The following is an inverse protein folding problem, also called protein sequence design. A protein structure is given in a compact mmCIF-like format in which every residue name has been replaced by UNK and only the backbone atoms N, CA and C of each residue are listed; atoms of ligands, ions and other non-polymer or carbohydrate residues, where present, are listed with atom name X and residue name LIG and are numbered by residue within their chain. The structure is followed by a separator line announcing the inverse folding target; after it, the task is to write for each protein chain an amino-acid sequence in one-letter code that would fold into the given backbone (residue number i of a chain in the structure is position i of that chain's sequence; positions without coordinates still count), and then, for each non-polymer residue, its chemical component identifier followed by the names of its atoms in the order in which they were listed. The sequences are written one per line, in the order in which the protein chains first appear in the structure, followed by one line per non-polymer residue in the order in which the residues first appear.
data_IF_329200753277
#
_entry.id   IF_329200753277
#
_cell.length_a   1.000
_cell.length_b   1.000
_cell.length_c   1.000
_cell.angle_alpha   90.00
_cell.angle_beta   90.00
_cell.angle_gamma   90.00
#
_symmetry.space_group_name_H-M   'P 1'
#
loop_
_entity.id
_entity.type
_entity.pdbx_description
1 polymer ?
#
# COMPACT_ATOMS: atom_id res chain seq x y z
N UNK A 1 7.14 7.70 3.53
CA UNK A 1 8.36 6.96 2.91
C UNK A 1 8.65 6.96 1.83
N UNK A 2 10.19 7.61 1.40
CA UNK A 2 10.81 7.20 0.06
C UNK A 2 11.12 6.02 -0.26
N UNK A 3 10.19 4.95 -0.51
CA UNK A 3 11.05 4.01 -0.71
C UNK A 3 12.42 3.68 -2.03
N UNK A 4 13.27 3.31 -1.47
CA UNK A 4 14.69 3.27 -2.75
C UNK A 4 14.29 2.30 -3.62
N UNK A 5 14.34 1.46 -4.49
CA UNK A 5 14.33 0.12 -5.41
C UNK A 5 15.15 0.25 -5.95
N UNK A 6 15.99 -0.94 -6.25
CA UNK A 6 17.29 -1.42 -7.07
C UNK A 6 16.66 -2.49 -7.84
N UNK A 7 16.90 -2.28 -8.88
CA UNK A 7 16.77 -3.56 -10.28
C UNK A 7 18.10 -4.07 -10.24
N UNK A 8 18.02 -5.46 -10.20
CA UNK A 8 19.14 -6.49 -10.42
C UNK A 8 18.98 -6.94 -11.71
N UNK A 9 20.47 -5.99 -12.51
CA UNK A 9 20.04 -6.63 -14.24
C UNK A 9 21.24 -7.88 -14.31
N UNK A 10 21.59 -8.55 -15.75
CA UNK A 10 22.54 -8.85 -16.34
C UNK A 10 23.81 -7.86 -16.89
N UNK A 11 24.88 -7.47 -15.98
CA UNK A 11 26.12 -6.57 -16.66
C UNK A 11 25.74 -5.17 -16.43
N UNK A 12 24.42 -4.87 -15.44
CA UNK A 12 24.26 -3.81 -15.54
C UNK A 12 23.58 -3.49 -13.84
N UNK A 13 22.98 -2.74 -13.00
CA UNK A 13 22.08 -2.76 -12.38
C UNK A 13 21.19 -0.61 -12.44
N UNK A 14 20.26 -0.90 -11.68
CA UNK A 14 19.50 0.89 -11.86
C UNK A 14 18.99 0.82 -10.17
N UNK A 15 18.86 1.81 -10.28
CA UNK A 15 18.10 2.71 -8.94
C UNK A 15 16.82 3.53 -9.06
N UNK A 16 15.84 3.13 -8.30
CA UNK A 16 14.71 4.07 -8.87
C UNK A 16 14.23 4.52 -7.61
N UNK A 17 13.01 5.43 -8.04
CA UNK A 17 12.22 5.67 -6.70
C UNK A 17 10.92 4.60 -6.49
N UNK A 18 10.73 4.13 -7.50
CA UNK A 18 9.74 2.92 -7.64
C UNK A 18 10.00 1.83 -9.23
N UNK A 19 9.24 0.78 -8.69
CA UNK A 19 9.33 -0.70 -9.80
C UNK A 19 9.05 -0.03 -10.97
N UNK A 20 7.88 0.45 -11.72
CA UNK A 20 7.26 1.09 -12.60
C UNK A 20 8.62 1.56 -13.43
N UNK A 21 9.23 2.72 -13.23
CA UNK A 21 10.45 2.94 -13.77
C UNK A 21 11.60 2.07 -14.26
N UNK A 22 11.74 0.92 -13.50
CA UNK A 22 12.60 0.08 -14.10
C UNK A 22 12.80 -1.59 -14.74
N UNK A 23 11.15 -2.22 -14.47
CA UNK A 23 10.56 -3.23 -14.81
C UNK A 23 11.11 -3.46 -16.21
N UNK A 24 10.78 -2.44 -17.32
CA UNK A 24 11.44 -3.30 -18.67
C UNK A 24 12.82 -3.43 -18.79
N UNK A 25 13.54 -3.52 -18.00
CA UNK A 25 14.92 -3.48 -17.85
C UNK A 25 14.99 -4.74 -17.01
N UNK A 26 14.50 -5.02 -15.51
CA UNK A 26 14.68 -6.08 -14.98
C UNK A 26 13.00 -6.48 -14.14
N UNK A 27 13.09 -7.78 -14.04
CA UNK A 27 11.55 -8.20 -12.62
C UNK A 27 12.47 -8.51 -11.38
N UNK A 28 13.77 -8.19 -10.94
CA UNK A 28 14.26 -8.41 -9.70
C UNK A 28 15.02 -7.92 -9.13
N UNK A 29 14.42 -7.49 -7.95
CA UNK A 29 14.61 -6.03 -7.37
C UNK A 29 15.10 -6.14 -5.49
N UNK A 30 15.62 -5.10 -5.01
CA UNK A 30 15.66 -5.30 -3.93
C UNK A 30 14.89 -3.91 -3.64
N UNK A 31 14.12 -4.14 -2.33
CA UNK A 31 13.53 -2.76 -1.60
C UNK A 31 14.47 -2.30 -0.63
N UNK A 32 14.37 -1.16 -0.39
CA UNK A 32 15.67 -0.62 0.56
C UNK A 32 14.66 -0.52 1.52
N UNK A 33 15.12 -0.98 2.86
CA UNK A 33 14.07 -0.23 4.05
C UNK A 33 15.18 1.15 4.80
N UNK A 34 13.78 1.54 5.53
CA UNK A 34 14.37 3.09 6.16
C UNK A 34 15.89 2.74 7.20
N UNK A 35 17.06 3.46 6.54
CA UNK A 35 18.33 3.97 7.23
C UNK A 35 19.24 2.68 6.48
N UNK A 36 18.58 2.08 5.62
CA UNK A 36 19.93 1.10 4.78
C UNK A 36 20.64 2.16 3.94
N UNK A 37 21.61 1.71 3.43
CA UNK A 37 22.36 2.26 2.36
C UNK A 37 22.88 1.00 1.85
N UNK A 38 23.13 1.28 0.17
CA UNK A 38 23.06 0.19 -0.96
C UNK A 38 24.62 0.93 -1.69
N UNK A 39 25.57 -0.25 -2.03
CA UNK A 39 26.58 0.21 -3.07
C UNK A 39 26.44 0.25 -4.42
N UNK A 40 25.96 0.40 -5.10
CA UNK A 40 25.79 -0.02 -6.49
C UNK A 40 26.97 0.30 -7.98
N UNK A 41 27.43 -1.05 -8.34
CA UNK A 41 28.13 -1.18 -9.16
C UNK A 41 27.12 -1.62 -10.38
N UNK A 42 28.19 -1.94 -11.47
CA UNK A 42 27.70 -2.45 -12.95
C UNK A 42 27.48 -4.09 -12.23
N UNK A 43 28.31 -4.72 -11.85
CA UNK A 43 28.53 -5.93 -11.54
C UNK A 43 28.08 -6.49 -10.14
N UNK A 44 27.84 -5.97 -8.90
CA UNK A 44 27.81 -6.22 -8.07
C UNK A 44 26.67 -4.85 -6.85
N UNK A 45 25.76 -5.27 -6.32
CA UNK A 45 24.95 -4.46 -5.21
C UNK A 45 24.75 -5.49 -3.87
N UNK A 46 25.61 -4.28 -2.83
CA UNK A 46 25.69 -4.56 -1.62
C UNK A 46 25.15 -3.77 -0.16
N UNK A 47 24.18 -4.09 0.46
CA UNK A 47 23.48 -3.34 1.08
C UNK A 47 24.18 -3.34 2.59
N UNK A 48 23.97 -2.13 3.55
CA UNK A 48 24.20 -1.99 4.83
C UNK A 48 23.31 -0.98 5.40
N UNK A 49 23.44 -1.87 6.86
CA UNK A 49 22.60 -0.83 7.46
C UNK A 49 23.51 0.38 8.15
N UNK A 50 22.62 0.76 8.72
CA UNK A 50 23.17 2.61 9.38
C UNK A 50 24.51 2.44 10.27
N UNK A 51 24.72 1.29 10.62
CA UNK A 51 26.13 0.84 11.27
C UNK A 51 27.12 0.28 10.64
N UNK A 52 26.78 0.58 9.05
CA UNK A 52 27.60 -0.50 8.27
C UNK A 52 27.75 -1.58 8.45
N UNK A 53 27.28 -2.37 9.02
CA UNK A 53 27.29 -3.96 8.71
C UNK A 53 25.99 -4.55 7.70
N UNK A 54 26.48 -5.60 7.00
CA UNK A 54 26.17 -6.07 5.72
C UNK A 54 24.63 -6.47 6.17
N UNK A 55 24.08 -6.32 5.14
CA UNK A 55 22.48 -6.52 4.89
C UNK A 55 22.26 -7.41 4.16
N UNK A 56 21.81 -8.78 4.10
CA UNK A 56 20.90 -9.82 3.36
C UNK A 56 19.98 -9.50 2.20
N UNK A 57 19.64 -8.93 1.45
CA UNK A 57 18.54 -9.20 1.10
C UNK A 57 17.78 -9.77 0.32
N UNK A 58 16.71 -10.31 0.16
CA UNK A 58 15.78 -11.09 -0.64
C UNK A 58 15.60 -10.44 -2.00
N UNK A 59 15.38 -11.47 -2.85
CA UNK A 59 15.21 -10.84 -4.48
C UNK A 59 13.66 -10.78 -4.33
N UNK A 60 13.32 -9.47 -4.80
CA UNK A 60 11.69 -9.32 -4.82
C UNK A 60 11.60 -9.36 -6.42
N UNK A 61 11.22 -10.48 -7.04
CA UNK A 61 10.56 -11.06 -8.11
C UNK A 61 9.13 -10.19 -8.49
N UNK A 62 9.00 -9.24 -9.34
CA UNK A 62 7.70 -8.59 -9.98
C UNK A 62 6.71 -9.32 -10.61
N UNK A 63 5.93 -10.13 -10.36
CA UNK A 63 4.88 -10.72 -11.30
C UNK A 63 3.70 -10.32 -11.70
N UNK A 64 3.70 -8.85 -11.82
CA UNK A 64 2.73 -8.10 -12.59
C UNK A 64 3.42 -7.65 -13.50
N UNK A 65 2.58 -7.29 -14.53
CA UNK A 65 3.02 -6.66 -16.00
C UNK A 65 3.14 -5.21 -16.17
N UNK A 66 3.72 -4.48 -16.51
CA UNK A 66 3.87 -3.34 -16.67
C UNK A 66 2.36 -2.71 -17.84
N UNK A 67 2.06 -3.18 -18.09
CA UNK A 67 0.75 -3.12 -19.14
C UNK A 67 -0.46 -1.97 -18.20
N UNK A 68 -0.47 -2.76 -16.75
CA UNK A 68 -1.00 -1.39 -16.01
C UNK A 68 -0.60 -0.39 -15.46
N UNK A 69 0.25 0.04 -15.90
CA UNK A 69 0.88 1.55 -15.66
C UNK A 69 1.19 2.14 -17.17
N UNK A 70 0.45 1.70 -18.51
CA UNK A 70 0.63 2.37 -19.37
C UNK A 70 -0.53 2.84 -19.45
N UNK A 71 -0.92 3.86 -20.68
CA UNK A 71 -2.27 4.31 -20.67
C UNK A 71 -3.10 3.88 -21.43
N UNK A 72 -2.93 2.51 -22.25
CA UNK A 72 -3.69 1.24 -23.36
C UNK A 72 -4.53 2.19 -24.09
N UNK A 73 -3.76 3.22 -24.56
CA UNK A 73 -4.54 3.76 -26.01
C UNK A 73 -5.40 4.93 -25.32
N UNK A 74 -5.45 5.54 -24.05
CA UNK A 74 -6.28 6.59 -23.94
C UNK A 74 -5.11 7.97 -24.05
N UNK A 75 -5.27 8.90 -24.17
CA UNK A 75 -4.88 10.02 -24.46
C UNK A 75 -3.81 11.11 -23.34
N UNK A 76 -4.76 10.70 -21.75
CA UNK A 76 -3.88 10.88 -20.62
C UNK A 76 -4.53 9.59 -19.47
N UNK A 77 -4.00 9.30 -18.36
CA UNK A 77 -3.60 8.40 -17.39
C UNK A 77 -5.28 8.61 -17.00
N UNK A 78 -5.20 9.36 -16.38
CA UNK A 78 -6.33 10.17 -15.50
C UNK A 78 -8.06 9.83 -16.33
N UNK A 79 -8.01 9.56 -17.71
CA UNK A 79 -9.02 9.81 -18.49
C UNK A 79 -9.38 7.66 -18.28
N UNK A 80 -7.87 7.07 -18.69
CA UNK A 80 -8.23 5.68 -18.58
C UNK A 80 -8.21 5.20 -17.59
N UNK A 81 -8.21 6.25 -16.44
CA UNK A 81 -8.11 5.66 -14.93
C UNK A 81 -9.75 6.27 -14.75
N UNK A 82 -9.84 7.21 -14.60
CA UNK A 82 -11.53 7.54 -14.62
C UNK A 82 -12.55 5.84 -15.63
N UNK A 83 -12.42 5.48 -16.40
CA UNK A 83 -12.79 4.52 -17.76
C UNK A 83 -12.20 2.99 -16.84
N UNK A 84 -11.79 3.02 -16.04
CA UNK A 84 -11.09 1.78 -15.29
C UNK A 84 -12.02 1.17 -13.97
N UNK A 85 -12.65 2.38 -13.26
CA UNK A 85 -13.32 2.43 -12.44
C UNK A 85 -14.57 1.06 -12.20
N UNK A 86 -15.09 0.56 -13.22
CA UNK A 86 -16.09 -0.80 -13.34
C UNK A 86 -15.10 -1.62 -13.34
N UNK A 87 -13.95 -1.77 -13.56
CA UNK A 87 -12.99 -3.04 -13.83
C UNK A 87 -12.31 -3.10 -11.96
N UNK A 88 -11.66 -1.61 -11.89
CA UNK A 88 -11.11 -1.56 -10.38
C UNK A 88 -12.07 -2.19 -9.23
N UNK A 89 -13.36 -1.44 -9.63
CA UNK A 89 -14.18 -1.57 -8.28
C UNK A 89 -14.62 -3.67 -8.24
N UNK A 90 -14.81 -4.17 -9.80
CA UNK A 90 -14.56 -5.68 -9.62
C UNK A 90 -13.71 -6.30 -9.04
N UNK A 91 -12.71 -5.78 -9.52
CA UNK A 91 -11.84 -6.36 -8.92
C UNK A 91 -10.93 -6.38 -7.27
N UNK A 92 -11.94 -5.40 -6.68
CA UNK A 92 -11.75 -5.02 -5.01
C UNK A 92 -12.79 -5.70 -4.59
N UNK A 93 -13.71 -6.05 -5.00
CA UNK A 93 -15.03 -6.37 -4.31
C UNK A 93 -15.27 -8.41 -4.73
N UNK A 94 -14.75 -8.54 -6.05
CA UNK A 94 -14.67 -9.90 -6.62
C UNK A 94 -13.96 -11.12 -5.63
N UNK A 95 -12.72 -10.82 -5.12
CA UNK A 95 -12.00 -11.63 -3.88
C UNK A 95 -12.64 -11.38 -2.55
N UNK A 96 -13.57 -10.73 -2.29
CA UNK A 96 -13.89 -10.33 -0.42
C UNK A 96 -15.44 -10.62 -0.58
N UNK A 97 -16.41 -11.21 -1.23
CA UNK A 97 -17.65 -11.60 -1.16
C UNK A 97 -17.95 -12.60 -1.84
N UNK A 98 -18.80 -13.45 -0.48
CA UNK A 98 -19.04 -15.13 -0.58
C UNK A 98 -19.67 -15.37 -1.98
N UNK A 99 -19.28 -16.36 -2.31
CA UNK A 99 -20.46 -17.16 -3.57
C UNK A 99 -21.82 -17.02 -4.08
N UNK A 100 -22.59 -16.56 -2.28
CA UNK A 100 -23.95 -16.39 -2.44
C UNK A 100 -24.04 -14.62 -2.16
N UNK A 101 -23.19 -13.85 -2.24
CA UNK A 101 -23.33 -12.65 -2.10
C UNK A 101 -23.36 -12.46 -0.58
N UNK A 102 -23.52 -12.63 0.29
CA UNK A 102 -24.01 -12.11 1.63
C UNK A 102 -22.92 -11.58 2.47
N UNK A 103 -21.86 -12.18 2.62
CA UNK A 103 -21.08 -12.06 3.60
C UNK A 103 -19.43 -11.97 3.07
N UNK A 104 -18.70 -10.57 3.72
CA UNK A 104 -17.65 -10.31 3.19
C UNK A 104 -16.65 -11.10 3.95
N UNK A 105 -15.50 -11.55 3.07
CA UNK A 105 -14.45 -12.53 3.33
C UNK A 105 -13.06 -11.61 3.43
N UNK A 106 -12.16 -11.93 4.52
CA UNK A 106 -11.36 -11.26 4.68
C UNK A 106 -10.09 -12.04 5.46
N UNK A 107 -9.88 -12.97 4.71
CA UNK A 107 -9.23 -14.44 5.48
C UNK A 107 -7.75 -14.00 5.58
N UNK A 108 -7.24 -13.53 4.49
CA UNK A 108 -5.99 -12.61 4.79
C UNK A 108 -5.35 -11.84 5.95
N UNK A 109 -6.41 -11.67 6.88
CA UNK A 109 -6.37 -10.60 7.78
C UNK A 109 -5.98 -11.57 9.21
N UNK A 110 -6.43 -12.49 9.33
CA UNK A 110 -6.11 -13.64 10.52
C UNK A 110 -6.87 -13.19 11.39
N UNK A 111 -8.22 -12.63 11.55
CA UNK A 111 -8.79 -12.29 12.41
C UNK A 111 -9.91 -12.56 12.71
N UNK A 112 -10.23 -12.92 14.07
CA UNK A 112 -11.55 -13.70 14.74
C UNK A 112 -12.65 -12.66 14.87
N UNK A 113 -13.77 -12.73 15.07
CA UNK A 113 -15.17 -12.01 15.42
C UNK A 113 -14.72 -11.50 16.52
N UNK A 114 -14.33 -12.24 18.09
CA UNK A 114 -14.17 -11.52 19.01
C UNK A 114 -12.67 -10.32 18.33
N UNK A 115 -11.93 -10.42 17.73
CA UNK A 115 -10.69 -9.75 17.35
C UNK A 115 -11.23 -8.17 17.39
N UNK A 116 -12.44 -8.15 15.90
CA UNK A 116 -13.35 -7.34 15.57
C UNK A 116 -14.51 -6.39 16.63
N UNK A 117 -14.82 -7.38 17.34
CA UNK A 117 -15.75 -6.98 18.36
C UNK A 117 -14.97 -6.02 19.29
N UNK A 118 -13.97 -6.43 19.65
CA UNK A 118 -12.81 -5.63 20.52
C UNK A 118 -12.98 -3.97 20.39
N UNK A 119 -12.96 -3.88 19.18
CA UNK A 119 -12.92 -2.65 18.59
C UNK A 119 -13.97 -2.02 19.60
N UNK A 120 -13.36 -0.47 19.94
CA UNK A 120 -14.79 0.44 20.17
C UNK A 120 -14.52 1.74 19.39
N UNK A 121 -13.88 1.90 18.73
CA UNK A 121 -13.27 3.24 18.44
C UNK A 121 -12.68 2.85 16.88
N UNK A 122 -13.28 3.52 16.00
CA UNK A 122 -11.71 3.81 14.35
C UNK A 122 -11.21 4.77 14.62
N UNK A 123 -9.84 5.30 14.21
CA UNK A 123 -9.18 6.37 13.89
C UNK A 123 -8.70 6.21 12.36
N UNK A 124 -9.24 6.95 11.00
CA UNK A 124 -8.92 7.00 10.18
C UNK A 124 -7.64 8.27 9.96
N UNK A 125 -6.99 7.95 9.13
CA UNK A 125 -5.68 9.14 9.14
C UNK A 125 -5.35 9.01 7.88
N UNK A 126 -5.55 10.33 7.45
CA UNK A 126 -5.34 10.42 6.03
C UNK A 126 -4.87 11.40 5.32
N UNK A 127 -4.70 11.81 4.17
CA UNK A 127 -4.41 13.01 3.38
C UNK A 127 -5.24 12.88 2.09
N UNK A 128 -5.42 14.65 1.57
CA UNK A 128 -6.54 14.83 0.44
C UNK A 128 -7.18 14.16 -0.39
N UNK A 129 -7.54 13.43 -0.99
CA UNK A 129 -8.12 12.41 -1.76
C UNK A 129 -8.71 11.30 -0.52
N UNK A 130 -7.86 10.48 -0.56
CA UNK A 130 -7.98 9.79 0.81
C UNK A 130 -8.33 9.90 2.07
N UNK A 131 -8.34 11.48 2.41
CA UNK A 131 -8.98 11.95 3.80
C UNK A 131 -10.38 11.85 3.32
N UNK A 132 -11.27 12.45 2.27
CA UNK A 132 -12.52 12.20 1.79
C UNK A 132 -12.76 10.92 1.97
N UNK A 133 -12.27 9.77 0.94
CA UNK A 133 -12.65 8.62 1.84
C UNK A 133 -13.17 8.14 2.54
N UNK A 134 -11.96 8.36 3.59
CA UNK A 134 -12.54 8.28 5.11
C UNK A 134 -13.70 9.13 5.51
N UNK A 135 -14.26 10.12 5.23
CA UNK A 135 -15.34 11.07 6.00
C UNK A 135 -16.40 10.74 5.06
N UNK A 136 -16.09 10.04 3.91
CA UNK A 136 -17.67 8.88 3.08
C UNK A 136 -17.66 7.69 4.53
N UNK A 137 -16.58 7.34 4.58
CA UNK A 137 -16.48 5.85 5.26
C UNK A 137 -17.23 5.99 6.92
N UNK A 138 -16.86 7.03 7.63
CA UNK A 138 -17.10 7.11 8.57
C UNK A 138 -18.73 7.41 9.05
N UNK A 139 -19.75 8.08 7.67
CA UNK A 139 -21.05 7.73 7.85
C UNK A 139 -21.51 6.41 7.67
N UNK A 140 -20.76 5.49 6.86
CA UNK A 140 -21.68 3.97 6.75
C UNK A 140 -21.06 3.26 7.84
N UNK A 141 -20.08 3.18 8.19
CA UNK A 141 -19.14 2.78 10.09
C UNK A 141 -20.49 3.25 10.79
N UNK A 142 -20.28 4.51 11.43
CA UNK A 142 -21.20 5.26 12.30
C UNK A 142 -22.83 4.63 12.27
N UNK A 143 -23.34 4.46 10.99
CA UNK A 143 -24.83 4.26 10.63
C UNK A 143 -24.84 2.84 10.53
N UNK A 144 -24.00 1.83 10.20
CA UNK A 144 -24.63 0.91 10.16
C UNK A 144 -23.76 -0.03 11.28
N UNK A 145 -22.65 0.10 11.92
CA UNK A 145 -21.96 -1.04 13.09
C UNK A 145 -22.10 -0.22 14.08
N UNK A 146 -22.62 0.90 14.05
CA UNK A 146 -22.74 2.05 15.58
C UNK A 146 -21.33 2.20 16.15
N UNK A 147 -19.95 1.84 15.37
CA UNK A 147 -18.87 1.95 15.85
C UNK A 147 -18.63 3.77 15.67
N UNK A 148 -18.00 4.67 16.29
CA UNK A 148 -17.87 5.93 16.88
C UNK A 148 -16.11 6.05 15.45
N UNK A 149 -16.67 6.37 14.64
CA UNK A 149 -15.53 6.87 13.61
C UNK A 149 -14.73 8.46 13.97
N UNK A 150 -13.25 8.31 13.85
CA UNK A 150 -12.80 9.70 14.05
C UNK A 150 -11.88 9.87 12.36
N UNK A 151 -12.09 11.10 11.54
CA UNK A 151 -10.76 11.17 10.50
C UNK A 151 -10.39 12.06 10.70
N UNK A 152 -8.62 12.35 10.69
CA UNK A 152 -8.09 12.74 11.15
C UNK A 152 -7.46 13.40 9.69
N UNK A 153 -6.40 14.96 9.39
CA UNK A 153 -5.81 14.85 8.69
C UNK A 153 -3.91 14.53 8.60
N UNK A 154 -3.78 13.79 8.00
CA UNK A 154 -2.35 12.99 8.92
C UNK A 154 -1.32 14.15 8.95
N UNK A 155 -1.06 15.48 8.54
CA UNK A 155 -0.27 16.17 8.71
C UNK A 155 -0.81 16.89 10.33
N UNK A 156 -1.70 16.76 10.49
CA UNK A 156 -1.87 17.53 11.70
C UNK A 156 -2.09 16.60 12.85
N UNK A 157 -2.44 15.43 12.73
CA UNK A 157 -2.67 14.35 13.67
C UNK A 157 -1.32 13.81 13.91
N UNK A 158 0.07 13.96 12.99
CA UNK A 158 1.28 13.32 13.62
C UNK A 158 1.81 14.40 14.53
N UNK A 159 1.25 15.72 14.88
CA UNK A 159 1.84 16.46 15.91
C UNK A 159 0.65 16.42 17.18
N UNK A 160 -0.48 15.69 17.05
CA UNK A 160 -1.09 15.85 17.54
C UNK A 160 -0.80 15.01 19.17
N UNK A 161 -1.76 14.80 20.62
CA UNK A 161 -1.53 14.24 21.01
C UNK A 161 -3.24 13.43 21.48
N UNK A 162 -2.91 12.21 20.64
CA UNK A 162 -4.47 11.70 20.41
C UNK A 162 -5.04 11.04 20.97
N UNK A 163 -5.94 10.92 21.43
CA UNK A 163 -6.90 9.56 22.81
C UNK A 163 -7.13 8.34 22.02
N UNK A 164 -5.95 7.89 22.11
CA UNK A 164 -6.45 6.47 21.66
C UNK A 164 -6.09 5.13 22.77
N UNK A 165 -6.54 4.31 22.44
CA UNK A 165 -6.30 3.16 23.44
C UNK A 165 -5.91 1.55 22.97
N UNK A 166 -5.86 0.72 23.72
CA UNK A 166 -5.49 -0.69 23.01
C UNK A 166 -7.26 -1.11 22.07
N UNK A 167 -8.20 -0.66 21.99
CA UNK A 167 -9.67 -0.68 21.29
C UNK A 167 -9.48 0.21 20.65
N UNK A 168 -8.62 0.96 19.99
CA UNK A 168 -8.97 1.87 18.88
C UNK A 168 -8.33 1.25 17.35
N UNK A 169 -8.94 1.16 16.84
CA UNK A 169 -8.44 0.67 15.34
C UNK A 169 -7.81 1.79 14.65
N UNK A 170 -6.41 2.07 14.31
CA UNK A 170 -6.29 2.87 13.26
C UNK A 170 -6.21 2.53 12.24
N UNK A 171 -6.63 3.06 11.04
CA UNK A 171 -6.47 2.97 9.64
C UNK A 171 -6.01 4.16 8.91
#
# INVERSE_FOLDING_TARGET
ENPLVIGLGKGENFVASDIPAIINYTRDTYILSDGELAIVTRDNVSVFDREGKPVDKEVFHVNWNAEAAEKGGYEHFMLKEIHDQPKAVRDTFGTHISEDGKTAIFNELNWTAEDVAAFNKILIVACGTAYHAGLVTKQYIENLARIPVNVEIASEYRYSNPLTDDKTLCI
#
